data_IF_881754510933
#
_entry.id   IF_881754510933
#
_cell.length_a   1.000
_cell.length_b   1.000
_cell.length_c   1.000
_cell.angle_alpha   90.00
_cell.angle_beta   90.00
_cell.angle_gamma   90.00
#
_symmetry.space_group_name_H-M   'P 1'
#
loop_
_entity.id
_entity.type
_entity.pdbx_description
1 polymer ?
#
# COMPACT_ATOMS: atom_id res chain seq x y z
N UNK A 1 -22.27 36.99 17.10
CA UNK A 1 -21.83 36.19 15.78
C UNK A 1 -21.92 37.19 14.81
N UNK A 2 -20.88 37.68 14.16
CA UNK A 2 -20.78 38.89 13.34
C UNK A 2 -21.00 37.90 12.02
N UNK A 3 -22.18 38.00 11.40
CA UNK A 3 -22.36 37.88 10.18
C UNK A 3 -21.43 37.85 9.28
N UNK A 4 -21.05 36.88 8.11
CA UNK A 4 -19.78 36.86 7.41
C UNK A 4 -20.51 37.40 5.95
N UNK A 5 -19.38 38.64 5.84
CA UNK A 5 -19.72 39.27 4.88
C UNK A 5 -19.88 38.62 2.71
N UNK A 6 -20.48 38.74 2.35
CA UNK A 6 -21.09 37.84 0.89
C UNK A 6 -19.58 37.71 0.27
N UNK A 7 -18.37 38.62 0.29
CA UNK A 7 -17.07 38.20 -0.10
C UNK A 7 -16.54 37.05 0.82
N UNK A 8 -16.92 37.28 2.18
CA UNK A 8 -16.16 36.11 2.66
C UNK A 8 -16.90 35.00 2.47
N UNK A 9 -18.00 34.96 2.58
CA UNK A 9 -18.85 33.70 2.02
C UNK A 9 -18.31 32.63 0.66
N UNK A 10 -17.87 33.11 -0.20
CA UNK A 10 -17.90 33.17 -1.46
C UNK A 10 -16.28 32.64 -1.95
N UNK A 11 -15.20 33.01 -0.68
CA UNK A 11 -14.04 32.88 -0.46
C UNK A 11 -14.10 31.41 0.41
N UNK A 12 -15.51 31.43 1.16
CA UNK A 12 -14.95 30.24 2.09
C UNK A 12 -15.85 28.94 0.69
N UNK A 13 -16.88 29.18 -0.26
CA UNK A 13 -17.18 28.07 -0.66
C UNK A 13 -16.39 27.65 -2.11
N UNK A 14 -15.44 28.70 -2.28
CA UNK A 14 -14.21 28.10 -3.23
C UNK A 14 -13.37 27.76 -2.48
N UNK A 15 -12.82 27.96 -1.24
CA UNK A 15 -11.80 26.88 -0.82
C UNK A 15 -12.20 25.59 -0.44
N UNK A 16 -13.80 25.29 0.12
CA UNK A 16 -14.72 24.31 0.32
C UNK A 16 -14.12 23.63 -1.10
N UNK A 17 -15.07 23.98 -2.11
CA UNK A 17 -14.83 23.37 -3.55
C UNK A 17 -13.63 22.67 -3.67
N UNK A 18 -12.48 23.57 -3.30
CA UNK A 18 -11.32 23.10 -4.14
C UNK A 18 -10.62 21.95 -3.08
N UNK A 19 -10.75 22.12 -1.92
CA UNK A 19 -10.71 21.18 -0.75
C UNK A 19 -11.63 19.86 -1.33
N UNK A 20 -12.49 20.14 -1.50
CA UNK A 20 -13.81 18.90 -2.16
C UNK A 20 -13.09 18.30 -3.02
N UNK A 21 -12.05 18.86 -4.14
CA UNK A 21 -11.78 18.57 -5.21
C UNK A 21 -10.76 17.50 -5.28
N UNK A 22 -9.64 18.34 -3.78
CA UNK A 22 -8.55 17.68 -3.83
C UNK A 22 -8.67 16.25 -2.75
N UNK A 23 -9.62 16.46 -1.99
CA UNK A 23 -10.04 15.28 -1.19
C UNK A 23 -10.86 13.77 -1.95
N UNK A 24 -11.15 14.21 -3.35
CA UNK A 24 -12.02 12.62 -3.93
C UNK A 24 -10.39 12.22 -4.66
N UNK A 25 -9.37 13.15 -5.52
CA UNK A 25 -8.19 12.59 -5.44
C UNK A 25 -7.77 11.80 -4.46
N UNK A 26 -7.45 12.32 -3.52
CA UNK A 26 -6.93 11.72 -2.46
C UNK A 26 -7.24 10.61 -2.45
N UNK A 27 -9.03 10.40 -1.89
CA UNK A 27 -9.43 8.92 -2.19
C UNK A 27 -9.22 7.82 -3.02
N UNK A 28 -8.92 8.28 -4.37
CA UNK A 28 -8.45 6.89 -5.28
C UNK A 28 -7.30 6.04 -4.76
N UNK A 29 -6.20 6.88 -3.99
CA UNK A 29 -5.25 6.00 -3.32
C UNK A 29 -5.50 5.44 -2.05
N UNK A 30 -6.46 5.81 -1.56
CA UNK A 30 -7.20 5.35 -0.14
C UNK A 30 -6.86 3.81 0.04
N UNK A 31 -7.58 2.93 -0.98
CA UNK A 31 -7.14 1.40 -0.45
C UNK A 31 -5.28 0.99 -0.81
N UNK A 32 -5.32 1.76 -0.90
CA UNK A 32 -3.07 1.35 -1.79
C UNK A 32 -2.45 1.58 -0.45
N UNK A 33 -3.04 3.18 0.24
CA UNK A 33 -2.21 3.65 1.38
C UNK A 33 -2.32 2.16 2.78
N UNK A 34 -3.86 1.44 2.80
CA UNK A 34 -3.83 0.79 3.96
C UNK A 34 -3.28 -0.53 3.52
N UNK A 35 -2.73 -0.97 2.32
CA UNK A 35 -2.23 -2.21 1.80
C UNK A 35 -0.59 -2.10 2.46
N UNK A 36 -0.44 -0.89 1.86
CA UNK A 36 1.00 -0.46 1.93
C UNK A 36 1.51 -0.81 3.31
N UNK A 37 0.53 0.25 3.91
CA UNK A 37 0.79 0.18 5.84
C UNK A 37 0.75 -1.57 6.63
N UNK A 38 -0.54 -1.99 5.57
CA UNK A 38 -0.45 -3.32 6.27
C UNK A 38 0.58 -4.59 6.02
N UNK A 39 1.01 -4.41 4.73
CA UNK A 39 2.78 -4.78 4.56
C UNK A 39 4.07 -4.85 5.14
N UNK A 40 4.04 -3.14 5.46
CA UNK A 40 4.93 -2.31 6.42
C UNK A 40 4.69 -3.06 7.48
N UNK A 41 3.50 -2.96 8.28
CA UNK A 41 3.45 -3.55 9.82
C UNK A 41 4.00 -5.05 9.94
N UNK A 42 3.45 -5.59 8.92
CA UNK A 42 3.49 -6.85 8.47
C UNK A 42 4.91 -7.43 8.47
N UNK A 43 6.04 -6.76 7.60
CA UNK A 43 7.55 -6.71 8.00
C UNK A 43 8.35 -6.65 8.89
N UNK A 44 7.48 -5.37 10.01
CA UNK A 44 8.15 -5.20 11.25
C UNK A 44 7.83 -6.15 12.11
N UNK A 45 6.46 -6.70 12.17
CA UNK A 45 6.31 -8.30 13.17
C UNK A 45 7.30 -8.64 12.43
N UNK A 46 7.46 -8.99 11.06
CA UNK A 46 8.28 -10.68 10.91
C UNK A 46 9.29 -9.91 11.25
N UNK A 47 10.55 -9.10 11.77
CA UNK A 47 11.52 -8.47 12.33
C UNK A 47 11.80 -9.15 14.04
N UNK A 48 10.39 -8.49 14.33
CA UNK A 48 10.49 -8.59 15.81
C UNK A 48 10.59 -10.03 15.99
N UNK A 49 10.27 -10.74 15.49
CA UNK A 49 10.08 -12.38 15.71
C UNK A 49 11.57 -13.03 15.59
N UNK A 50 12.20 -12.01 14.46
CA UNK A 50 14.03 -12.60 14.56
C UNK A 50 14.24 -12.46 15.91
N UNK A 51 14.19 -11.28 16.53
CA UNK A 51 14.74 -11.15 17.73
C UNK A 51 14.03 -11.77 18.44
N UNK A 52 13.33 -12.96 18.70
CA UNK A 52 13.07 -13.95 19.50
C UNK A 52 13.37 -15.39 19.29
N UNK A 53 14.21 -15.38 17.58
CA UNK A 53 15.11 -16.59 17.70
C UNK A 53 16.42 -16.36 17.79
N UNK A 54 17.56 -17.72 17.84
CA UNK A 54 18.96 -17.63 17.65
C UNK A 54 19.24 -17.38 16.48
N UNK A 55 19.01 -17.69 15.58
CA UNK A 55 19.24 -17.27 14.17
C UNK A 55 18.68 -16.35 13.40
N UNK A 56 19.58 -14.83 13.17
CA UNK A 56 19.10 -13.47 12.46
C UNK A 56 19.65 -13.53 11.13
N UNK A 57 20.26 -14.42 10.39
CA UNK A 57 20.87 -14.73 9.18
C UNK A 57 20.67 -13.76 8.23
N UNK A 58 19.05 -14.18 8.00
CA UNK A 58 17.97 -13.59 6.79
C UNK A 58 17.08 -12.01 7.42
N UNK A 59 17.57 -11.72 8.54
CA UNK A 59 16.06 -10.24 8.91
C UNK A 59 16.82 -9.60 8.04
N UNK A 60 17.88 -9.31 6.76
CA UNK A 60 17.85 -8.23 6.03
C UNK A 60 16.72 -8.46 5.18
N UNK A 61 15.67 -9.30 4.69
CA UNK A 61 14.88 -9.40 4.34
C UNK A 61 13.96 -8.77 4.81
N UNK A 62 13.05 -8.74 5.62
CA UNK A 62 12.28 -8.05 5.92
C UNK A 62 12.29 -6.40 6.60
N UNK A 63 13.35 -6.50 6.25
CA UNK A 63 14.19 -4.68 6.77
C UNK A 63 14.21 -3.85 5.86
N UNK A 64 14.84 -4.34 4.69
CA UNK A 64 14.44 -3.96 3.41
C UNK A 64 12.90 -3.66 2.69
N UNK A 65 12.65 -4.98 3.10
CA UNK A 65 10.93 -4.74 2.78
C UNK A 65 10.08 -3.45 3.17
N UNK A 66 10.48 -3.43 4.90
CA UNK A 66 10.05 -2.26 6.04
C UNK A 66 10.52 -0.95 5.32
N UNK A 67 11.92 -0.66 5.03
CA UNK A 67 12.18 0.50 4.30
C UNK A 67 11.46 0.67 3.13
N UNK A 68 11.65 -0.19 2.14
CA UNK A 68 10.87 0.11 0.69
C UNK A 68 9.34 0.51 0.91
N UNK A 69 8.55 0.17 2.05
CA UNK A 69 7.34 0.01 2.93
C UNK A 69 7.03 1.49 3.03
N UNK A 70 8.44 1.90 3.76
CA UNK A 70 7.87 3.28 4.50
C UNK A 70 8.74 4.35 3.75
N UNK A 71 9.16 4.25 2.68
CA UNK A 71 9.68 5.44 1.25
C UNK A 71 8.15 5.51 0.46
N UNK A 72 7.69 4.18 0.79
CA UNK A 72 6.05 4.39 -0.48
C UNK A 72 4.98 4.95 0.48
N UNK A 73 4.75 5.04 1.80
CA UNK A 73 4.07 5.50 2.84
C UNK A 73 4.53 7.20 2.27
N UNK A 74 5.96 7.70 2.79
CA UNK A 74 6.10 8.38 2.20
C UNK A 74 5.99 9.28 0.88
N UNK A 75 6.18 9.01 0.14
CA UNK A 75 5.13 8.94 -1.40
C UNK A 75 4.09 9.57 -1.18
N UNK A 76 3.23 8.25 -0.58
CA UNK A 76 2.12 8.60 -0.53
C UNK A 76 1.36 9.94 0.19
N UNK A 77 2.27 10.46 0.84
CA UNK A 77 1.97 11.53 2.19
C UNK A 77 2.24 12.70 1.16
N UNK A 78 2.81 12.97 0.07
CA UNK A 78 2.99 14.00 -0.83
C UNK A 78 1.83 13.70 -1.86
N UNK A 79 1.63 13.07 -2.22
CA UNK A 79 0.32 12.44 -3.33
C UNK A 79 -0.88 13.37 -2.90
N UNK A 80 -1.36 14.56 -1.75
CA UNK A 80 -2.19 15.35 -1.71
C UNK A 80 -2.17 16.88 -2.48
N UNK A 81 -2.34 16.51 -3.72
CA UNK A 81 -2.10 17.30 -4.84
C UNK A 81 -3.08 17.05 -6.03
N UNK A 82 -3.65 18.41 -6.41
CA UNK A 82 -4.38 17.97 -8.18
C UNK A 82 -3.34 17.15 -8.98
N UNK A 83 -2.52 17.67 -9.01
CA UNK A 83 -1.28 16.93 -9.90
C UNK A 83 -1.66 15.58 -9.60
N UNK A 84 -1.66 15.33 -10.68
CA UNK A 84 -1.73 13.26 -10.50
C UNK A 84 -0.36 12.72 -11.12
N UNK A 85 0.29 12.43 -10.26
CA UNK A 85 1.75 11.87 -9.92
C UNK A 85 1.88 11.13 -10.45
N UNK A 86 2.36 9.45 -11.21
CA UNK A 86 2.02 8.44 -11.30
C UNK A 86 3.04 7.74 -9.83
N UNK A 87 2.26 6.60 -9.05
CA UNK A 87 2.46 6.30 -8.13
C UNK A 87 3.92 5.16 -8.43
N UNK A 88 5.00 5.36 -8.75
CA UNK A 88 6.30 4.34 -9.40
C UNK A 88 6.70 4.04 -8.37
N UNK A 89 7.12 4.53 -7.19
CA UNK A 89 7.28 3.84 -5.77
C UNK A 89 6.53 2.71 -5.13
N UNK A 90 5.51 3.26 -5.35
CA UNK A 90 4.75 1.60 -4.73
C UNK A 90 4.07 0.94 -5.86
N UNK A 91 4.47 0.99 -7.04
CA UNK A 91 4.41 -0.18 -8.14
C UNK A 91 5.62 -0.94 -7.86
N UNK A 92 6.54 -0.12 -7.84
CA UNK A 92 7.94 -1.21 -7.52
C UNK A 92 7.75 -1.58 -6.30
N UNK A 93 7.26 -1.35 -4.82
CA UNK A 93 7.19 -1.72 -3.91
C UNK A 93 6.33 -2.72 -3.98
N UNK A 94 5.45 -2.94 -4.60
CA UNK A 94 4.58 -4.49 -4.99
C UNK A 94 4.69 -5.39 -5.70
N UNK A 95 5.56 -5.32 -6.73
CA UNK A 95 6.49 -6.26 -7.86
C UNK A 95 7.13 -7.02 -6.70
N UNK A 96 8.02 -5.70 -5.70
CA UNK A 96 8.70 -6.60 -5.20
C UNK A 96 8.71 -7.32 -3.70
N UNK A 97 7.32 -6.88 -3.37
CA UNK A 97 6.50 -8.13 -2.48
C UNK A 97 6.27 -9.09 -3.91
N UNK A 98 5.48 -9.38 -4.64
CA UNK A 98 5.23 -10.75 -4.99
C UNK A 98 6.65 -11.16 -5.41
N UNK A 99 7.44 -10.88 -6.14
CA UNK A 99 8.83 -11.71 -6.06
C UNK A 99 9.23 -12.17 -5.12
N UNK A 100 9.00 -11.39 -3.96
CA UNK A 100 9.95 -12.03 -2.42
C UNK A 100 9.03 -12.91 -2.03
N UNK A 101 7.73 -13.06 -2.11
CA UNK A 101 6.77 -13.98 -1.89
C UNK A 101 6.79 -15.41 -2.70
N UNK A 102 6.87 -15.17 -3.65
CA UNK A 102 6.64 -16.12 -4.82
C UNK A 102 8.94 -17.23 -4.47
N UNK A 103 9.17 -16.27 -4.28
CA UNK A 103 10.84 -17.02 -3.84
C UNK A 103 10.68 -17.98 -2.31
N UNK A 104 10.29 -17.18 -1.63
CA UNK A 104 9.36 -17.49 0.00
C UNK A 104 8.92 -18.67 -0.38
N UNK A 105 7.93 -18.73 -1.06
CA UNK A 105 6.62 -20.09 -1.63
C UNK A 105 7.96 -21.20 -1.69
N UNK A 106 8.71 -21.13 -2.92
CA UNK A 106 9.50 -22.12 -3.35
C UNK A 106 10.52 -22.56 -2.47
N UNK A 107 11.16 -21.63 -1.70
CA UNK A 107 11.75 -22.03 -0.22
C UNK A 107 11.55 -23.14 0.69
N UNK A 108 9.74 -22.99 1.06
CA UNK A 108 8.87 -23.59 1.67
C UNK A 108 8.82 -24.62 1.00
N UNK A 109 8.51 -24.78 -0.06
CA UNK A 109 8.13 -25.90 -1.02
C UNK A 109 9.45 -26.74 -0.87
N UNK A 110 10.36 -26.62 -0.61
CA UNK A 110 11.87 -27.30 -0.37
C UNK A 110 12.18 -27.57 0.81
N UNK A 111 11.50 -27.49 1.93
CA UNK A 111 11.44 -27.40 3.05
C UNK A 111 12.32 -26.52 3.85
N UNK A 112 12.70 -26.04 3.15
CA UNK A 112 14.36 -24.78 3.92
C UNK A 112 13.63 -23.31 4.23
N UNK A 113 12.23 -23.06 4.85
CA UNK A 113 11.81 -22.35 5.37
C UNK A 113 12.06 -21.82 6.59
N UNK A 114 12.75 -22.73 7.30
CA UNK A 114 13.28 -22.24 8.97
C UNK A 114 14.49 -21.47 9.21
N UNK A 115 15.41 -21.10 7.39
CA UNK A 115 15.98 -20.22 7.38
C UNK A 115 15.77 -18.40 7.40
N UNK A 116 14.01 -18.61 7.17
CA UNK A 116 13.66 -17.22 7.16
C UNK A 116 12.58 -16.97 7.79
N UNK A 117 11.93 -18.11 8.52
CA UNK A 117 10.76 -18.17 9.80
C UNK A 117 11.91 -19.21 10.68
N UNK A 118 12.73 -18.55 11.26
CA UNK A 118 13.39 -19.77 12.33
C UNK A 118 12.70 -19.95 13.54
N UNK A 119 11.96 -19.10 13.76
CA UNK A 119 10.68 -19.20 15.07
C UNK A 119 9.81 -20.02 15.40
N UNK A 120 9.20 -20.60 13.43
CA UNK A 120 8.10 -21.79 13.21
C UNK A 120 8.87 -22.77 13.53
N UNK A 121 8.20 -24.04 13.75
CA UNK A 121 8.31 -25.47 14.29
C UNK A 121 8.24 -26.17 12.67
N UNK A 122 9.05 -26.97 12.47
CA UNK A 122 9.58 -28.00 11.48
C UNK A 122 7.78 -28.75 11.43
N UNK A 123 6.97 -28.34 11.10
CA UNK A 123 5.86 -29.34 10.67
C UNK A 123 4.94 -29.06 9.33
N UNK A 124 4.21 -30.24 8.56
CA UNK A 124 3.63 -30.16 7.86
C UNK A 124 2.39 -28.97 7.72
N UNK A 125 1.96 -28.42 8.90
CA UNK A 125 0.98 -27.53 9.10
C UNK A 125 1.25 -26.23 8.74
N UNK A 126 2.76 -25.95 9.70
CA UNK A 126 3.71 -24.91 9.20
C UNK A 126 3.82 -24.40 7.66
N UNK A 127 4.26 -25.66 7.45
CA UNK A 127 4.42 -25.44 5.82
C UNK A 127 2.81 -25.24 4.93
N UNK A 128 1.87 -25.74 5.37
CA UNK A 128 0.57 -25.10 4.56
C UNK A 128 0.28 -23.51 4.92
N UNK A 129 0.08 -23.62 5.99
CA UNK A 129 -0.08 -22.72 6.60
C UNK A 129 0.87 -21.17 6.00
N UNK A 130 2.33 -21.58 5.70
CA UNK A 130 3.31 -20.31 5.04
C UNK A 130 3.01 -20.28 3.51
N UNK A 131 2.25 -21.43 2.90
CA UNK A 131 2.00 -21.58 1.59
C UNK A 131 0.66 -20.65 1.43
N UNK A 132 -0.58 -20.91 2.37
CA UNK A 132 -1.60 -19.51 2.14
C UNK A 132 -1.17 -18.68 2.67
N UNK A 133 -0.49 -18.04 3.92
CA UNK A 133 -0.16 -16.61 3.84
C UNK A 133 0.63 -16.38 2.89
N UNK A 134 1.72 -16.27 2.22
CA UNK A 134 2.21 -16.20 1.01
C UNK A 134 1.93 -16.10 -0.07
N UNK A 135 0.47 -16.92 -0.52
CA UNK A 135 -0.34 -16.89 -1.76
C UNK A 135 -1.38 -15.37 -1.62
N UNK A 136 -1.77 -15.73 0.04
CA UNK A 136 -2.64 -14.51 -0.10
C UNK A 136 -1.75 -13.10 -0.06
N UNK A 137 -0.77 -13.00 0.21
CA UNK A 137 -0.03 -11.56 0.03
C UNK A 137 0.36 -11.79 -1.60
N UNK A 138 0.57 -12.36 -2.51
CA UNK A 138 0.63 -12.24 -3.80
C UNK A 138 -0.49 -12.03 -4.35
N UNK A 139 -1.51 -12.88 -4.05
CA UNK A 139 -3.44 -11.94 -4.29
C UNK A 139 -3.15 -10.30 -4.07
N UNK A 140 -2.94 -9.90 -2.45
CA UNK A 140 -3.09 -8.26 -2.45
C UNK A 140 -2.48 -7.99 -3.52
N UNK A 141 -0.99 -8.25 -3.60
CA UNK A 141 -0.02 -7.42 -3.72
C UNK A 141 -0.92 -7.06 -5.28
N UNK A 142 -0.90 -8.49 -6.35
CA UNK A 142 -1.07 -8.17 -7.26
C UNK A 142 -2.36 -7.16 -7.82
N UNK A 143 -3.64 -7.61 -7.12
CA UNK A 143 -4.59 -6.66 -7.06
C UNK A 143 -4.32 -5.08 -7.57
N UNK A 144 -3.43 -4.57 -5.84
CA UNK A 144 -3.09 -3.16 -5.89
C UNK A 144 -2.19 -2.97 -7.26
N UNK A 145 -1.21 -4.14 -7.75
CA UNK A 145 -0.97 -3.41 -9.29
C UNK A 145 -2.02 -3.13 -9.86
N UNK A 146 -3.01 -4.36 -10.55
CA UNK A 146 -4.13 -3.72 -11.33
C UNK A 146 -4.64 -2.55 -10.65
N UNK A 147 -4.68 -1.78 -9.66
CA UNK A 147 -5.81 -0.78 -9.32
C UNK A 147 -4.97 0.49 -9.49
N UNK A 148 -3.23 0.22 -9.18
CA UNK A 148 -2.32 1.37 -9.40
C UNK A 148 -2.43 1.59 -11.51
N UNK A 149 -2.28 0.62 -11.95
CA UNK A 149 -2.77 0.16 -13.26
C UNK A 149 -3.87 1.14 -13.94
N UNK A 150 -5.18 0.91 -13.24
CA UNK A 150 -6.62 1.59 -13.37
C UNK A 150 -6.10 3.03 -13.02
N UNK A 151 -5.71 3.68 -12.02
CA UNK A 151 -5.63 4.94 -11.88
C UNK A 151 -4.28 5.70 -12.79
N UNK A 152 -3.83 5.02 -12.72
CA UNK A 152 -2.74 5.73 -13.82
C UNK A 152 -3.46 5.98 -15.17
N UNK A 153 -3.97 5.04 -15.68
CA UNK A 153 -4.88 5.07 -16.93
C UNK A 153 -6.41 5.64 -17.16
N UNK A 154 -6.53 6.14 -15.59
CA UNK A 154 -8.07 6.95 -15.44
C UNK A 154 -8.88 6.45 -15.81
N UNK A 155 -8.67 4.90 -15.55
CA UNK A 155 -10.25 4.12 -15.92
C UNK A 155 -10.01 3.67 -14.24
N UNK A 156 -10.58 4.28 -13.40
CA UNK A 156 -11.43 4.01 -12.05
C UNK A 156 -12.34 4.73 -12.21
N UNK A 157 -13.76 3.90 -11.01
CA UNK A 157 -14.72 4.34 -10.86
C UNK A 157 -14.47 5.91 -10.22
N UNK A 158 -13.86 6.16 -9.58
CA UNK A 158 -13.45 7.41 -8.45
C UNK A 158 -13.31 8.71 -9.77
N UNK A 159 -12.45 7.84 -10.99
CA UNK A 159 -12.28 9.16 -11.82
C UNK A 159 -13.76 9.49 -12.64
N UNK A 160 -14.40 9.08 -12.69
CA UNK A 160 -15.65 8.80 -13.46
C UNK A 160 -16.32 10.13 -12.08
N UNK A 161 -16.45 9.70 -10.91
CA UNK A 161 -17.14 10.70 -10.23
C UNK A 161 -16.69 11.89 -9.99
N UNK A 162 -15.48 12.00 -10.13
CA UNK A 162 -15.02 13.52 -10.08
C UNK A 162 -15.05 13.82 -11.42
N UNK A 163 -15.11 13.57 -12.91
CA UNK A 163 -15.54 14.11 -13.59
C UNK A 163 -17.23 14.60 -13.80
N UNK A 164 -17.90 14.18 -13.53
CA UNK A 164 -19.47 14.23 -13.36
C UNK A 164 -19.24 15.33 -12.05
N UNK A 165 -18.65 15.50 -11.33
CA UNK A 165 -18.80 16.69 -10.20
C UNK A 165 -18.39 18.13 -11.18
N UNK A 166 -17.11 17.79 -11.55
CA UNK A 166 -16.75 18.59 -12.21
C UNK A 166 -17.13 19.82 -13.35
N UNK A 167 -18.22 19.02 -14.18
CA UNK A 167 -19.18 18.95 -15.26
C UNK A 167 -20.40 19.56 -14.22
N UNK A 168 -20.77 19.43 -12.85
CA UNK A 168 -21.86 19.91 -12.36
C UNK A 168 -21.89 21.22 -11.68
N UNK A 169 -19.94 21.74 -11.58
CA UNK A 169 -20.17 23.05 -11.22
C UNK A 169 -19.42 23.70 -12.06
N UNK A 170 -19.02 23.03 -13.68
CA UNK A 170 -19.21 24.53 -14.25
C UNK A 170 -20.82 24.81 -15.00
#
# INVERSE_FOLDING_TARGET
MAALTDKEKQKLDALRRENGIKNMYYTRYFLIRYVVAFFFFSNLYWILMFFSSANRSFIIVPSLLAVLGGICMWEQSRMYSKEQKPAVKTQFYFQTIIAVNAVLMIVTLFNRYQYFYPFLSQSTTTKVFLLILLSFGIGIASWMLVKINRINHNADKQYYRIQQYLASIS
#
